data_IF_790855158034
#
_entry.id   IF_790855158034
#
_cell.length_a   1.000
_cell.length_b   1.000
_cell.length_c   1.000
_cell.angle_alpha   90.00
_cell.angle_beta   90.00
_cell.angle_gamma   90.00
#
_symmetry.space_group_name_H-M   'P 1'
#
loop_
_entity.id
_entity.type
_entity.pdbx_description
1 polymer ?
#
# COMPACT_ATOMS: atom_id res chain seq x y z
N UNK A 1 4.57 1.78 3.00
CA UNK A 1 5.43 2.05 1.67
C UNK A 1 6.49 2.77 1.24
N UNK A 2 6.22 4.14 1.88
CA UNK A 2 7.79 5.43 1.31
C UNK A 2 8.98 4.72 2.18
N UNK A 3 8.34 3.96 4.01
CA UNK A 3 9.20 3.97 4.73
C UNK A 3 10.53 2.63 4.16
N UNK A 4 9.84 1.57 3.68
CA UNK A 4 10.61 0.73 2.87
C UNK A 4 10.98 1.23 1.75
N UNK A 5 10.34 1.70 0.91
CA UNK A 5 11.07 2.60 -0.06
C UNK A 5 12.82 3.09 -0.28
N UNK A 6 12.38 4.00 1.14
CA UNK A 6 13.84 4.41 2.15
C UNK A 6 14.73 3.81 2.34
N UNK A 7 13.62 2.92 3.28
CA UNK A 7 14.88 1.54 3.96
C UNK A 7 15.62 0.62 3.10
N UNK A 8 14.73 0.46 2.17
CA UNK A 8 15.57 -0.68 1.21
C UNK A 8 15.98 -0.24 0.35
N UNK A 9 16.64 1.31 0.28
CA UNK A 9 17.19 1.84 -1.05
C UNK A 9 16.41 1.57 -1.99
N UNK A 10 15.31 1.80 -2.26
CA UNK A 10 14.75 0.95 -3.71
C UNK A 10 14.46 2.34 -4.67
N UNK A 11 14.29 2.03 -5.71
CA UNK A 11 14.04 2.99 -6.74
C UNK A 11 12.65 4.06 -6.54
N UNK A 12 13.19 5.44 -7.06
CA UNK A 12 12.57 6.30 -5.92
C UNK A 12 12.37 6.60 -4.73
N UNK A 13 13.73 6.37 -4.01
CA UNK A 13 13.97 6.94 -2.85
C UNK A 13 14.57 8.41 -2.63
N UNK A 14 14.71 8.62 -4.01
CA UNK A 14 15.51 10.16 -3.77
C UNK A 14 14.67 11.38 -4.02
N UNK A 15 13.38 11.01 -4.51
CA UNK A 15 11.74 11.66 -4.20
C UNK A 15 12.06 12.27 -3.01
N UNK A 16 12.16 11.36 -1.86
CA UNK A 16 11.81 11.78 -0.30
C UNK A 16 12.96 12.05 0.53
N UNK A 17 14.30 12.62 -0.50
CA UNK A 17 14.99 12.98 0.41
C UNK A 17 15.63 12.37 1.47
N UNK A 18 15.94 10.83 1.51
CA UNK A 18 16.02 9.78 2.73
C UNK A 18 15.04 10.16 4.23
N UNK A 19 13.93 10.82 3.68
CA UNK A 19 13.01 10.81 5.10
C UNK A 19 11.31 10.72 4.64
N UNK A 20 10.99 10.55 5.75
CA UNK A 20 9.11 10.61 5.69
C UNK A 20 8.58 11.56 4.95
N UNK A 21 7.95 12.25 3.40
CA UNK A 21 6.90 13.35 3.57
C UNK A 21 5.94 13.34 4.47
N UNK A 22 5.63 14.72 4.82
CA UNK A 22 4.69 15.23 5.93
C UNK A 22 3.41 14.80 4.97
N UNK A 23 2.27 15.34 5.76
CA UNK A 23 0.61 14.87 4.95
C UNK A 23 0.89 16.39 4.05
N UNK A 24 1.41 17.78 4.12
CA UNK A 24 1.33 18.45 3.18
C UNK A 24 2.38 18.46 1.91
N UNK A 25 3.22 17.78 2.29
CA UNK A 25 3.97 17.04 0.74
C UNK A 25 3.40 16.31 0.02
N UNK A 26 2.92 15.13 0.95
CA UNK A 26 2.55 14.07 0.35
C UNK A 26 1.03 15.01 -0.64
N UNK A 27 0.22 15.88 0.08
CA UNK A 27 -0.65 16.57 -0.83
C UNK A 27 -0.28 17.77 -1.72
N UNK A 28 1.02 17.96 -1.55
CA UNK A 28 1.54 18.51 -2.43
C UNK A 28 1.72 17.80 -3.88
N UNK A 29 2.79 16.77 -3.84
CA UNK A 29 2.83 15.68 -4.50
C UNK A 29 1.85 15.44 -5.22
N UNK A 30 0.30 14.98 -4.88
CA UNK A 30 -0.86 14.37 -5.48
C UNK A 30 -0.90 15.41 -6.38
N UNK A 31 -1.32 17.16 -5.86
CA UNK A 31 -1.70 18.35 -6.51
C UNK A 31 -0.70 18.43 -7.57
N UNK A 32 0.97 18.49 -7.63
CA UNK A 32 1.99 18.45 -8.56
C UNK A 32 1.42 17.90 -9.96
N UNK A 33 0.95 16.42 -9.72
CA UNK A 33 1.05 16.01 -10.45
C UNK A 33 -0.51 15.56 -10.80
N UNK A 34 -1.32 16.38 -10.56
CA UNK A 34 -2.86 17.13 -11.16
C UNK A 34 -2.37 18.17 -12.15
N UNK A 35 -1.37 19.07 -11.97
CA UNK A 35 -1.67 20.18 -12.68
C UNK A 35 -0.58 19.49 -13.60
N UNK A 36 0.60 18.83 -13.78
CA UNK A 36 1.05 18.00 -15.35
C UNK A 36 0.09 17.19 -15.56
N UNK A 37 -1.04 17.01 -15.44
CA UNK A 37 -2.04 16.44 -16.01
C UNK A 37 -2.46 14.60 -15.79
N UNK A 38 -1.43 14.52 -14.80
CA UNK A 38 -1.17 12.99 -14.39
C UNK A 38 -2.83 12.50 -13.73
N UNK A 39 -3.76 12.21 -13.95
CA UNK A 39 -4.59 11.92 -13.26
C UNK A 39 -5.85 12.76 -12.53
N UNK A 40 -5.84 14.30 -13.18
CA UNK A 40 -6.37 15.33 -13.04
C UNK A 40 -7.58 15.18 -12.93
N UNK A 41 -8.73 14.40 -13.26
CA UNK A 41 -9.60 13.88 -12.73
C UNK A 41 -9.80 13.76 -10.96
N UNK A 42 -8.75 13.77 -10.17
CA UNK A 42 -9.17 13.32 -8.71
C UNK A 42 -9.02 14.87 -8.15
N UNK A 43 -8.39 15.82 -9.31
CA UNK A 43 -8.80 17.16 -8.81
C UNK A 43 -10.29 17.87 -9.06
N UNK A 44 -11.28 17.68 -10.16
CA UNK A 44 -11.88 17.83 -10.63
C UNK A 44 -13.37 17.51 -9.36
N UNK A 45 -12.83 15.80 -9.41
CA UNK A 45 -13.85 15.02 -8.46
C UNK A 45 -13.90 15.65 -6.68
N UNK A 46 -12.61 15.88 -6.52
CA UNK A 46 -12.37 16.46 -5.02
C UNK A 46 -12.14 17.84 -4.75
N UNK A 47 -12.04 18.51 -6.04
CA UNK A 47 -11.66 20.11 -5.99
C UNK A 47 -10.59 20.76 -5.09
N UNK A 48 -9.26 19.98 -5.19
CA UNK A 48 -8.46 19.64 -4.48
C UNK A 48 -8.68 19.51 -2.62
N UNK A 49 -6.68 19.15 -2.77
CA UNK A 49 -7.05 18.72 -1.56
C UNK A 49 -5.93 19.09 -0.30
N UNK A 50 -4.87 20.22 -0.84
CA UNK A 50 -4.15 20.98 -0.24
C UNK A 50 -4.93 21.72 1.32
N UNK A 51 -3.93 21.40 2.27
CA UNK A 51 -5.07 21.81 3.29
C UNK A 51 -5.96 21.70 4.15
N UNK A 52 -6.65 20.44 3.54
CA UNK A 52 -7.53 19.39 3.96
C UNK A 52 -7.95 18.04 4.46
N UNK A 53 -8.92 18.05 4.84
CA UNK A 53 -8.52 16.53 5.43
C UNK A 53 -9.26 15.50 4.93
N UNK A 54 -9.52 15.93 3.57
CA UNK A 54 -10.14 14.64 2.68
C UNK A 54 -9.50 13.48 2.62
N UNK A 55 -10.49 12.10 2.34
CA UNK A 55 -9.57 10.96 2.33
C UNK A 55 -9.20 10.57 0.92
N UNK A 56 -7.71 10.47 0.23
CA UNK A 56 -7.31 9.84 -1.07
C UNK A 56 -7.47 8.18 -0.50
N UNK A 57 -7.48 7.84 -1.93
CA UNK A 57 -7.53 6.34 -3.08
C UNK A 57 -6.31 6.19 -3.09
N UNK A 58 -6.80 4.81 -4.09
CA UNK A 58 -5.60 4.19 -4.50
C UNK A 58 -5.04 4.85 -6.09
N UNK A 59 -5.85 5.96 -6.68
CA UNK A 59 -5.26 6.20 -7.67
C UNK A 59 -4.46 7.90 -7.26
N UNK A 60 -4.95 8.21 -6.31
CA UNK A 60 -4.30 9.54 -5.62
C UNK A 60 -2.86 8.87 -4.77
N UNK A 61 -2.82 8.07 -4.32
CA UNK A 61 -0.96 7.27 -3.80
C UNK A 61 -0.45 6.57 -4.85
N UNK A 62 -0.97 6.65 -6.31
CA UNK A 62 -0.34 6.34 -7.16
C UNK A 62 0.35 7.53 -7.74
N UNK A 63 0.32 8.28 -7.49
CA UNK A 63 0.73 10.52 -8.26
C UNK A 63 2.44 10.26 -6.98
N UNK A 64 2.07 9.63 -5.85
CA UNK A 64 3.39 10.08 -4.89
C UNK A 64 4.14 9.29 -5.16
N UNK A 65 4.63 7.75 -6.05
CA UNK A 65 5.79 7.29 -6.69
C UNK A 65 5.37 8.01 -8.11
N UNK A 66 5.02 9.08 -8.72
CA UNK A 66 5.62 9.60 -9.82
C UNK A 66 6.18 10.78 -10.61
N UNK A 67 7.15 11.18 -9.15
CA UNK A 67 7.94 12.27 -9.31
C UNK A 67 9.08 12.05 -9.68
N UNK A 68 9.31 10.77 -9.88
CA UNK A 68 10.44 10.11 -10.98
C UNK A 68 10.63 11.08 -11.60
N UNK A 69 11.57 11.95 -12.54
CA UNK A 69 12.10 12.08 -13.95
C UNK A 69 12.33 10.85 -15.00
N UNK A 70 11.40 10.81 -15.89
CA UNK A 70 11.94 9.93 -16.95
C UNK A 70 12.37 11.30 -17.72
N UNK A 71 13.78 11.89 -17.51
CA UNK A 71 13.83 13.22 -18.40
C UNK A 71 13.16 14.23 -19.63
N UNK A 72 12.36 15.08 -18.96
CA UNK A 72 12.06 16.20 -19.06
C UNK A 72 10.28 16.05 -20.01
N UNK A 73 9.70 15.91 -18.83
CA UNK A 73 7.80 16.23 -18.86
C UNK A 73 7.39 16.81 -20.49
N UNK A 74 7.44 15.54 -21.56
CA UNK A 74 6.72 15.74 -22.48
C UNK A 74 5.07 15.17 -22.56
N UNK A 75 4.59 15.67 -22.61
CA UNK A 75 2.56 15.24 -22.43
C UNK A 75 3.04 14.29 -24.11
N UNK A 76 3.05 13.34 -24.15
CA UNK A 76 2.86 11.69 -25.04
C UNK A 76 1.44 11.11 -24.27
N UNK A 77 0.29 11.50 -24.90
CA UNK A 77 -0.98 10.11 -24.22
C UNK A 77 -0.78 9.17 -24.72
N UNK A 78 0.31 8.39 -24.07
CA UNK A 78 0.93 6.86 -24.19
C UNK A 78 0.62 5.94 -23.05
N UNK A 79 -0.07 4.83 -23.16
CA UNK A 79 0.17 3.67 -22.13
C UNK A 79 1.41 3.55 -21.34
N UNK A 80 1.49 3.27 -19.65
CA UNK A 80 2.38 3.01 -19.01
C UNK A 80 2.66 1.55 -19.61
N UNK A 81 4.19 1.64 -19.79
CA UNK A 81 5.08 0.25 -19.75
C UNK A 81 5.92 0.25 -18.38
N UNK A 82 6.08 1.38 -17.69
CA UNK A 82 6.93 1.27 -16.53
C UNK A 82 6.17 1.93 -15.23
N UNK A 83 5.53 1.86 -14.85
CA UNK A 83 4.91 2.22 -13.72
C UNK A 83 5.25 1.53 -12.48
N UNK A 84 5.93 2.01 -11.62
CA UNK A 84 6.17 2.24 -10.55
C UNK A 84 5.33 1.48 -9.33
N UNK A 85 4.28 1.69 -9.44
CA UNK A 85 3.11 0.86 -8.73
C UNK A 85 2.18 0.58 -9.63
N UNK A 86 1.98 -0.92 -9.40
CA UNK A 86 0.46 -1.33 -10.40
C UNK A 86 -0.39 -1.31 -9.15
N UNK A 87 -1.44 -0.93 -9.53
CA UNK A 87 -3.22 -1.12 -9.31
C UNK A 87 -3.89 -2.23 -9.98
N UNK A 88 -4.29 -2.80 -8.92
CA UNK A 88 -5.47 -4.26 -9.21
C UNK A 88 -6.75 -3.97 -8.43
N UNK A 89 -7.73 -4.31 -8.72
CA UNK A 89 -9.37 -4.17 -8.49
C UNK A 89 -9.77 -5.48 -8.32
N UNK A 90 -10.21 -6.03 -7.25
CA UNK A 90 -11.02 -7.28 -7.55
C UNK A 90 -12.38 -7.11 -7.08
N UNK A 91 -13.41 -7.47 -8.11
CA UNK A 91 -14.94 -7.16 -7.81
C UNK A 91 -15.50 -8.58 -7.90
N UNK A 92 -16.54 -9.05 -7.76
CA UNK A 92 -17.23 -9.69 -7.84
C UNK A 92 -18.86 -9.09 -7.46
N UNK A 93 -19.67 -9.80 -8.21
CA UNK A 93 -21.35 -9.94 -7.25
C UNK A 93 -21.53 -10.94 -6.93
N UNK A 94 -20.64 -11.84 -6.09
CA UNK A 94 -20.64 -12.77 -5.20
C UNK A 94 -19.97 -12.54 -4.09
N UNK A 95 -20.67 -12.11 -2.49
CA UNK A 95 -20.18 -11.77 -1.42
C UNK A 95 -18.61 -12.93 -1.08
N UNK A 96 -17.43 -12.60 -0.88
CA UNK A 96 -16.51 -13.96 -0.16
C UNK A 96 -15.60 -14.36 -1.71
N UNK A 97 -16.31 -14.01 -3.07
CA UNK A 97 -15.22 -14.34 -4.16
C UNK A 97 -14.16 -13.15 -4.62
N UNK A 98 -14.54 -12.05 -4.08
CA UNK A 98 -13.45 -10.92 -4.23
C UNK A 98 -12.44 -11.57 -3.00
N UNK A 99 -12.71 -11.92 -2.05
CA UNK A 99 -11.93 -12.07 -1.25
C UNK A 99 -11.00 -13.41 -1.14
N UNK A 100 -11.60 -14.15 -2.29
CA UNK A 100 -10.74 -15.42 -2.19
C UNK A 100 -9.57 -14.85 -3.35
N UNK A 101 -9.62 -14.54 -4.39
CA UNK A 101 -9.31 -13.24 -5.43
C UNK A 101 -8.24 -12.95 -4.72
N UNK A 102 -8.62 -11.91 -4.14
CA UNK A 102 -7.54 -11.16 -3.24
C UNK A 102 -6.78 -11.95 -2.73
N UNK A 103 -7.01 -13.15 -1.50
CA UNK A 103 -6.38 -13.85 -0.79
C UNK A 103 -5.06 -14.63 -1.86
N UNK A 104 -5.63 -15.59 -3.28
CA UNK A 104 -4.77 -15.50 -3.90
C UNK A 104 -3.47 -14.89 -4.73
N UNK A 105 -3.94 -13.66 -5.22
CA UNK A 105 -3.14 -12.70 -5.73
C UNK A 105 -2.25 -12.14 -4.37
N UNK A 106 -2.64 -11.96 -3.15
CA UNK A 106 -1.81 -11.67 -2.30
C UNK A 106 -0.77 -12.76 -1.68
N UNK A 107 -1.15 -14.14 -1.59
CA UNK A 107 -0.46 -15.44 -1.87
C UNK A 107 0.53 -15.06 -2.93
N UNK A 108 0.19 -15.17 -3.40
CA UNK A 108 0.92 -15.66 -4.91
C UNK A 108 2.16 -14.13 -4.88
N UNK A 109 1.60 -12.84 -4.67
CA UNK A 109 2.62 -10.98 -4.17
C UNK A 109 3.86 -11.95 -3.16
N UNK A 110 3.28 -12.56 -2.08
CA UNK A 110 3.97 -12.55 -1.12
C UNK A 110 5.25 -13.70 -1.68
N UNK A 111 4.78 -14.94 -1.90
CA UNK A 111 5.57 -15.87 -2.31
C UNK A 111 6.62 -15.42 -3.66
N UNK A 112 6.62 -13.97 -3.85
CA UNK A 112 7.34 -13.28 -4.97
C UNK A 112 8.12 -12.01 -4.11
N UNK A 113 7.32 -11.75 -2.71
CA UNK A 113 7.35 -10.74 -2.11
C UNK A 113 7.80 -9.20 -2.60
N UNK A 114 6.64 -8.10 -2.28
CA UNK A 114 6.45 -7.12 -1.68
C UNK A 114 5.52 -6.53 -0.91
N UNK A 115 5.27 -4.95 -0.58
CA UNK A 115 4.53 -4.38 0.02
C UNK A 115 3.93 -3.37 -0.38
N UNK A 116 2.08 -2.81 0.45
CA UNK A 116 1.39 -2.40 0.12
C UNK A 116 -0.23 -2.81 -0.41
N UNK A 117 -0.86 -2.20 -0.63
CA UNK A 117 -1.84 -1.07 0.41
C UNK A 117 -3.48 -1.24 -0.51
N UNK A 118 -3.89 -0.40 0.52
CA UNK A 118 -4.21 0.22 1.71
C UNK A 118 -4.72 -0.69 2.91
N UNK A 119 -4.70 -0.25 4.17
CA UNK A 119 -4.44 -1.24 4.94
C UNK A 119 -3.10 -1.55 4.75
N UNK A 120 -1.95 -1.32 5.08
CA UNK A 120 -0.38 -1.83 4.60
C UNK A 120 0.00 -3.20 5.29
N UNK A 121 -0.64 -3.95 4.23
CA UNK A 121 -0.51 -5.66 4.31
C UNK A 121 1.09 -5.89 4.05
N UNK A 122 1.66 -6.55 5.22
CA UNK A 122 2.74 -6.78 5.70
C UNK A 122 3.31 -7.85 5.51
N UNK A 123 2.61 -9.09 5.39
CA UNK A 123 2.88 -10.76 5.58
C UNK A 123 1.62 -11.23 5.15
N UNK A 124 1.71 -12.72 4.47
CA UNK A 124 0.81 -13.59 4.34
C UNK A 124 1.35 -14.65 5.72
N UNK A 125 0.31 -15.05 6.24
CA UNK A 125 0.55 -16.57 7.08
C UNK A 125 -0.70 -17.45 6.53
N UNK A 126 -0.41 -19.02 7.19
CA UNK A 126 -0.99 -20.08 7.17
C UNK A 126 -0.73 -20.95 7.68
N UNK A 127 -1.56 -20.79 8.91
CA UNK A 127 -1.72 -21.74 10.10
C UNK A 127 -1.09 -23.99 9.42
N UNK A 128 -0.53 -24.11 10.34
CA UNK A 128 -0.49 -25.62 10.26
C UNK A 128 -2.11 -25.94 10.23
N UNK A 129 -2.95 -25.58 11.18
CA UNK A 129 -4.10 -26.43 11.52
C UNK A 129 -4.92 -25.24 11.43
N UNK A 130 -4.85 -23.91 10.42
CA UNK A 130 -5.84 -23.21 10.90
C UNK A 130 -5.47 -22.15 9.73
N UNK A 131 -6.59 -21.18 9.84
CA UNK A 131 -7.17 -19.85 8.69
C UNK A 131 -5.61 -19.68 8.24
N UNK A 132 -5.89 -19.49 6.70
CA UNK A 132 -4.97 -18.02 6.07
C UNK A 132 -5.19 -16.88 6.79
N UNK A 133 -3.84 -15.61 7.11
CA UNK A 133 -4.26 -14.59 7.23
C UNK A 133 -3.44 -13.62 6.80
N UNK A 134 -3.99 -12.21 5.98
CA UNK A 134 -2.99 -11.08 6.12
C UNK A 134 -2.69 -10.68 7.15
N UNK A 135 -0.94 -10.14 6.99
CA UNK A 135 -0.78 -9.57 8.53
C UNK A 135 -0.72 -8.04 7.82
N UNK A 136 -1.03 -7.24 8.80
CA UNK A 136 -1.19 -5.49 8.26
C UNK A 136 -0.63 -4.78 9.19
N UNK A 137 -0.75 -3.69 8.92
CA UNK A 137 -0.62 -2.32 9.62
C UNK A 137 -1.77 -1.38 9.19
N UNK A 138 -2.25 -1.40 10.55
CA UNK A 138 -3.96 -0.47 10.36
C UNK A 138 -3.80 0.88 10.80
N UNK A 139 -3.86 1.96 9.94
CA UNK A 139 -3.33 3.35 10.97
C UNK A 139 -4.30 3.64 11.71
N UNK A 140 -5.58 3.28 11.66
CA UNK A 140 -6.41 3.50 12.98
C UNK A 140 -6.27 3.15 13.92
N UNK A 141 -5.32 1.86 14.14
CA UNK A 141 -4.75 1.60 15.67
C UNK A 141 -3.43 2.08 15.69
N UNK A 142 -3.21 2.07 16.96
CA UNK A 142 -1.61 2.26 17.56
C UNK A 142 -1.26 0.76 18.12
N UNK A 143 0.05 0.80 18.03
CA UNK A 143 0.45 -0.51 18.52
C UNK A 143 0.18 -1.08 19.79
N UNK A 144 0.07 -2.21 20.65
CA UNK A 144 -0.32 -2.18 22.11
C UNK A 144 1.15 -1.74 22.37
N UNK A 145 1.28 -1.36 24.16
CA UNK A 145 2.84 -0.78 24.42
C UNK A 145 3.48 -1.93 25.27
N UNK A 146 3.02 -3.18 25.32
CA UNK A 146 3.27 -4.32 25.31
C UNK A 146 4.43 -4.72 24.24
N UNK A 147 3.65 -4.40 22.85
CA UNK A 147 4.43 -5.24 22.00
C UNK A 147 5.24 -3.74 21.41
N UNK A 148 5.02 -2.61 21.35
CA UNK A 148 5.96 -1.46 21.34
C UNK A 148 7.48 -1.72 21.76
N UNK A 149 7.57 -2.06 23.15
CA UNK A 149 8.71 -2.24 24.04
C UNK A 149 9.11 -3.60 23.62
N UNK A 150 8.92 -4.24 22.55
CA UNK A 150 9.84 -5.26 21.92
C UNK A 150 10.46 -5.04 20.45
N UNK A 151 10.18 -3.34 19.90
CA UNK A 151 10.73 -3.51 18.83
C UNK A 151 12.04 -3.42 19.01
N UNK A 152 12.76 -3.70 17.98
CA UNK A 152 14.30 -4.12 17.86
C UNK A 152 14.83 -5.75 18.94
N UNK A 153 13.45 -6.18 19.48
CA UNK A 153 14.43 -7.06 20.49
C UNK A 153 14.07 -8.56 20.05
N UNK A 154 14.87 -9.83 20.21
CA UNK A 154 14.34 -11.32 20.06
C UNK A 154 13.96 -11.49 21.37
N UNK A 155 12.60 -12.10 21.21
CA UNK A 155 11.78 -12.66 22.27
C UNK A 155 10.82 -13.93 22.51
N UNK A 156 10.72 -13.90 23.25
CA UNK A 156 9.68 -15.56 22.91
C UNK A 156 8.20 -15.10 23.87
N UNK A 157 7.35 -15.63 23.11
CA UNK A 157 5.59 -14.97 23.42
C UNK A 157 5.23 -16.20 23.97
N UNK A 158 4.56 -16.33 25.22
CA UNK A 158 3.49 -17.63 25.67
C UNK A 158 2.75 -18.04 24.79
N UNK A 159 1.77 -16.71 24.12
CA UNK A 159 0.73 -17.07 23.15
C UNK A 159 1.13 -15.78 21.71
N UNK A 160 2.01 -16.28 20.94
CA UNK A 160 2.26 -16.11 19.81
C UNK A 160 0.97 -15.32 18.87
N UNK A 161 -0.14 -16.13 19.08
CA UNK A 161 -1.46 -15.81 18.39
C UNK A 161 -2.61 -14.58 19.13
N UNK A 162 -1.87 -14.13 20.09
CA UNK A 162 -2.92 -13.30 20.92
C UNK A 162 -1.79 -11.97 20.73
N UNK A 163 -0.57 -11.78 20.53
CA UNK A 163 0.47 -10.55 19.79
C UNK A 163 -0.72 -10.61 18.72
N UNK A 164 -0.12 -11.27 17.87
CA UNK A 164 -0.17 -11.07 16.39
C UNK A 164 -1.98 -11.56 15.78
N UNK A 165 -3.19 -11.02 16.74
CA UNK A 165 -4.49 -11.01 16.39
C UNK A 165 -4.70 -9.47 16.44
N UNK A 166 -3.81 -8.42 16.68
CA UNK A 166 -4.19 -7.04 16.45
C UNK A 166 -3.95 -7.33 14.60
N UNK A 167 -3.20 -7.52 14.12
CA UNK A 167 -2.14 -7.38 12.82
C UNK A 167 -2.83 -8.08 11.74
N UNK A 168 -4.04 -9.83 12.07
CA UNK A 168 -4.42 -10.36 11.82
C UNK A 168 -5.45 -9.92 10.85
N UNK A 169 -5.62 -10.37 9.57
CA UNK A 169 -7.02 -10.17 9.16
C UNK A 169 -6.97 -11.57 8.01
N UNK A 170 -7.85 -12.32 8.68
CA UNK A 170 -8.55 -13.74 7.82
C UNK A 170 -9.82 -13.40 7.17
N UNK A 171 -9.99 -14.45 6.54
CA UNK A 171 -11.40 -14.41 5.88
C UNK A 171 -12.86 -13.74 6.41
N UNK A 172 -13.29 -14.35 7.66
CA UNK A 172 -13.88 -13.34 8.45
C UNK A 172 -14.13 -11.87 8.56
N UNK A 173 -12.90 -11.32 8.32
CA UNK A 173 -12.68 -9.75 8.47
C UNK A 173 -12.90 -9.61 6.86
N UNK A 174 -12.47 -10.51 5.76
CA UNK A 174 -12.55 -9.73 4.48
C UNK A 174 -13.83 -10.21 3.79
N UNK A 175 -14.85 -10.79 4.38
CA UNK A 175 -16.04 -11.29 3.58
C UNK A 175 -16.93 -10.03 4.08
N UNK A 176 -16.62 -8.81 4.51
CA UNK A 176 -17.67 -7.71 4.52
C UNK A 176 -17.60 -7.26 3.76
N UNK A 177 -16.43 -6.83 2.97
CA UNK A 177 -16.33 -5.81 1.75
C UNK A 177 -16.45 -6.75 0.79
N UNK A 178 -17.30 -5.58 -0.37
CA UNK A 178 -17.17 -6.43 -1.49
C UNK A 178 -16.42 -6.40 -2.81
N UNK A 179 -15.50 -4.93 -2.74
CA UNK A 179 -14.62 -5.17 -3.64
C UNK A 179 -13.39 -4.57 -3.06
N UNK A 180 -12.22 -4.62 -3.68
CA UNK A 180 -11.17 -4.59 -3.00
C UNK A 180 -10.30 -3.70 -4.22
N UNK A 181 -9.25 -2.83 -3.76
CA UNK A 181 -8.50 -2.51 -4.83
C UNK A 181 -6.61 -2.08 -3.93
N UNK A 182 -5.56 -3.04 -4.59
CA UNK A 182 -4.44 -3.65 -4.12
C UNK A 182 -3.53 -2.09 -4.89
N UNK A 183 -2.70 -1.58 -4.16
CA UNK A 183 -1.53 -0.59 -4.61
C UNK A 183 -0.16 -1.71 -4.28
N UNK A 184 0.36 -2.32 -5.25
CA UNK A 184 1.62 -2.85 -4.91
C UNK A 184 2.53 -1.64 -5.62
N UNK A 185 3.72 -2.34 -4.93
CA UNK A 185 5.17 -1.33 -5.51
C UNK A 185 5.96 -2.30 -6.21
N UNK A 186 6.49 -2.02 -7.66
CA UNK A 186 6.81 -2.96 -8.53
C UNK A 186 7.98 -2.52 -8.82
N UNK A 187 8.91 -4.19 -7.92
CA UNK A 187 10.66 -4.44 -7.90
C UNK A 187 11.04 -4.72 -9.31
N UNK A 188 11.65 -4.25 -10.16
CA UNK A 188 12.62 -4.49 -11.33
C UNK A 188 13.70 -5.19 -11.08
N UNK A 189 13.84 -6.30 -11.38
CA UNK A 189 14.97 -7.03 -11.07
C UNK A 189 15.68 -6.65 -12.27
N UNK A 190 17.09 -5.84 -12.06
CA UNK A 190 18.07 -5.62 -12.80
C UNK A 190 18.37 -6.96 -13.14
N UNK A 191 18.50 -7.02 -14.43
CA UNK A 191 18.99 -8.66 -15.09
C UNK A 191 20.58 -8.33 -15.75
#
# INVERSE_FOLDING_TARGET
MVSYIIGANAHGKDAFRGRLPTIFEIQEFIESAWDLGINSQGRLETGGIKGTRKYIGTPEARQLLAHEPEDLLTCVVYRPKHSLCVAQGFKDPEPGKSEAKLMMAVEQYFRQGTHGHSLTIVGFERQKHGPANLLVFDPMFRDPPALSRLIGQTFKHRSADESLKPYRRGAKYLRRYREFELLRYAIRTMN
#
